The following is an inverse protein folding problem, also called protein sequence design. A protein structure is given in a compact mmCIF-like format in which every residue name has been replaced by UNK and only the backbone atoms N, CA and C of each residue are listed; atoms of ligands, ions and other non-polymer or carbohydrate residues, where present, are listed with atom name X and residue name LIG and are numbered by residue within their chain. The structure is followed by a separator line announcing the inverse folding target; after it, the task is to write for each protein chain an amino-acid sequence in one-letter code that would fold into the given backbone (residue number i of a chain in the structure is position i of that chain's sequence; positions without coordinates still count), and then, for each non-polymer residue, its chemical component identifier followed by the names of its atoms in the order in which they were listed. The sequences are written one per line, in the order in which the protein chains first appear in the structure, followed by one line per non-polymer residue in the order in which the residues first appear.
data_IF_126562827749
#
_entry.id   IF_126562827749
#
_cell.length_a   1.000
_cell.length_b   1.000
_cell.length_c   1.000
_cell.angle_alpha   90.00
_cell.angle_beta   90.00
_cell.angle_gamma   90.00
#
_symmetry.space_group_name_H-M   'P 1'
#
loop_
_entity.id
_entity.type
_entity.pdbx_description
1 polymer ?
#
# COMPACT_ATOMS: atom_id res chain seq x y z
N UNK A 1 11.69 -5.48 0.06
CA UNK A 1 10.61 -6.66 -0.29
C UNK A 1 8.97 -6.23 -0.33
N UNK A 2 8.37 -6.85 -1.15
CA UNK A 2 7.13 -6.36 -1.49
C UNK A 2 6.31 -7.93 -0.52
N UNK A 3 5.21 -7.44 -0.41
CA UNK A 3 4.31 -8.54 0.36
C UNK A 3 3.12 -8.17 0.23
N UNK A 4 2.18 -8.57 0.10
CA UNK A 4 0.33 -8.72 0.16
C UNK A 4 -0.43 -9.29 1.45
N UNK A 5 -0.69 -8.82 2.04
CA UNK A 5 -1.26 -9.34 3.19
C UNK A 5 -2.60 -9.41 3.35
N UNK A 6 -3.28 -11.08 2.63
CA UNK A 6 -5.07 -10.66 2.54
C UNK A 6 -5.48 -10.20 3.85
N UNK A 7 -7.17 -10.07 3.86
CA UNK A 7 -8.12 -9.95 4.94
C UNK A 7 -8.83 -11.10 4.95
N UNK A 8 -8.96 -11.84 5.33
CA UNK A 8 -9.75 -13.29 5.86
C UNK A 8 -11.14 -13.05 4.93
N UNK A 9 -11.19 -13.78 4.20
CA UNK A 9 -12.59 -13.48 2.78
C UNK A 9 -13.47 -13.87 3.85
N UNK A 10 -13.16 -14.41 4.18
CA UNK A 10 -14.90 -15.48 5.22
C UNK A 10 -15.19 -14.31 6.73
N UNK A 11 -14.49 -13.42 6.93
CA UNK A 11 -14.84 -13.07 7.78
C UNK A 11 -15.17 -11.10 7.73
N UNK A 12 -15.02 -10.57 5.79
CA UNK A 12 -15.18 -9.89 5.20
C UNK A 12 -16.39 -10.33 3.96
N UNK A 13 -17.12 -10.95 3.53
CA UNK A 13 -17.87 -11.04 2.53
C UNK A 13 -18.32 -10.38 2.02
N UNK A 14 -18.53 -8.81 2.41
CA UNK A 14 -19.09 -8.14 1.38
C UNK A 14 -18.33 -7.15 0.64
N UNK A 15 -16.70 -7.38 1.32
CA UNK A 15 -15.26 -6.44 0.46
C UNK A 15 -14.82 -7.30 -0.46
N UNK A 16 -15.43 -7.51 -1.34
CA UNK A 16 -14.52 -8.54 -2.45
C UNK A 16 -13.66 -6.83 -3.02
N UNK A 17 -13.72 -5.82 -3.08
CA UNK A 17 -13.13 -4.95 -3.84
C UNK A 17 -11.80 -4.60 -2.88
N UNK A 18 -12.06 -4.62 -2.08
CA UNK A 18 -10.72 -3.87 -0.61
C UNK A 18 -10.57 -4.96 0.01
N UNK A 19 -10.11 -6.32 0.54
CA UNK A 19 -9.93 -6.88 1.35
C UNK A 19 -8.26 -6.52 1.27
N UNK A 20 -7.53 -6.33 0.60
CA UNK A 20 -6.18 -6.47 0.57
C UNK A 20 -5.35 -5.40 1.73
N UNK A 21 -4.64 -5.91 2.22
CA UNK A 21 -3.39 -5.14 3.08
C UNK A 21 -2.09 -5.29 1.82
N UNK A 22 -1.27 -4.44 1.77
CA UNK A 22 0.02 -4.24 1.14
C UNK A 22 1.16 -3.98 2.24
N UNK A 23 1.81 -4.48 2.65
CA UNK A 23 3.20 -4.11 3.07
C UNK A 23 4.26 -4.06 2.20
N UNK A 24 5.16 -3.02 1.89
CA UNK A 24 6.11 -2.50 1.20
C UNK A 24 7.27 -2.32 1.95
N UNK A 25 8.86 -2.77 1.26
CA UNK A 25 9.43 -2.12 2.02
C UNK A 25 10.57 -2.28 0.85
N UNK A 26 11.53 -1.25 1.23
CA UNK A 26 12.94 -1.28 0.45
C UNK A 26 12.54 -1.06 -1.27
N UNK A 27 11.38 -0.33 -1.37
CA UNK A 27 11.12 0.13 -2.59
C UNK A 27 10.75 1.33 -2.80
N UNK A 28 10.31 1.62 -4.53
CA UNK A 28 9.94 2.90 -4.61
C UNK A 28 8.75 3.15 -5.16
N UNK A 29 7.90 3.76 -4.76
CA UNK A 29 5.95 3.98 -5.13
C UNK A 29 5.65 4.61 -5.98
N UNK A 30 5.56 4.37 -7.01
CA UNK A 30 4.48 5.39 -7.86
C UNK A 30 3.46 5.35 -7.84
N UNK A 31 2.46 6.19 -8.73
CA UNK A 31 1.77 5.89 -9.38
C UNK A 31 1.59 6.21 -10.79
N UNK A 32 0.83 5.06 -11.25
CA UNK A 32 0.41 4.95 -12.52
C UNK A 32 -0.87 4.20 -12.43
N UNK A 33 -1.65 5.57 -13.42
CA UNK A 33 -3.20 5.94 -13.03
C UNK A 33 -3.68 5.73 -11.78
N UNK A 34 -4.63 4.44 -11.58
CA UNK A 34 -5.30 4.13 -10.54
C UNK A 34 -4.77 3.41 -9.90
N UNK A 35 -3.33 2.89 -9.80
CA UNK A 35 -3.09 1.78 -9.95
C UNK A 35 -1.30 2.27 -8.97
N UNK A 36 -0.78 1.78 -7.66
CA UNK A 36 0.52 2.18 -7.29
C UNK A 36 1.20 0.91 -8.01
N UNK A 37 2.74 1.35 -7.93
CA UNK A 37 3.37 0.76 -8.45
C UNK A 37 4.82 0.82 -7.52
N UNK A 38 5.45 -0.28 -7.38
CA UNK A 38 6.05 -0.56 -6.41
C UNK A 38 7.27 -1.33 -6.89
N UNK A 39 8.63 -0.57 -7.21
CA UNK A 39 9.50 -1.13 -7.94
C UNK A 39 10.91 -0.94 -6.74
N UNK A 40 11.42 -2.13 -6.79
CA UNK A 40 13.02 -2.42 -6.12
C UNK A 40 13.76 -3.42 -7.36
N UNK A 41 14.88 -4.02 -6.61
CA UNK A 41 15.91 -4.57 -7.66
C UNK A 41 15.26 -5.80 -8.07
N UNK A 42 14.67 -6.48 -7.34
CA UNK A 42 13.92 -7.82 -7.54
C UNK A 42 12.86 -7.45 -8.64
N UNK A 43 12.09 -6.63 -9.32
CA UNK A 43 10.84 -6.24 -9.62
C UNK A 43 10.44 -5.45 -9.95
N UNK A 44 9.09 -5.36 -10.31
CA UNK A 44 7.80 -4.59 -10.24
C UNK A 44 6.53 -5.11 -10.06
N UNK A 45 5.95 -4.26 -8.95
CA UNK A 45 4.58 -4.81 -9.20
C UNK A 45 3.38 -4.09 -8.70
N UNK A 46 2.32 -3.81 -10.04
CA UNK A 46 1.10 -3.42 -9.69
C UNK A 46 -0.18 -3.55 -9.15
N UNK A 47 -0.86 -2.89 -8.24
CA UNK A 47 -1.92 -3.33 -7.65
C UNK A 47 -3.17 -1.70 -7.56
N UNK A 48 -3.96 -2.04 -8.14
CA UNK A 48 -5.00 -1.05 -7.96
C UNK A 48 -5.11 -0.76 -6.81
N UNK A 49 -5.33 0.56 -6.64
CA UNK A 49 -5.48 1.28 -5.38
C UNK A 49 -7.07 0.86 -4.78
N UNK A 50 -8.00 1.38 -5.68
CA UNK A 50 -9.06 0.81 -5.13
C UNK A 50 -9.28 -0.48 -4.30
N UNK A 51 -8.57 -1.51 -4.69
CA UNK A 51 -8.37 -2.88 -4.23
C UNK A 51 -7.75 -2.92 -2.56
N UNK A 52 -7.43 -1.59 -2.14
CA UNK A 52 -6.20 -1.89 -0.71
C UNK A 52 -7.25 -1.11 0.09
N UNK A 53 -7.41 -1.73 1.33
CA UNK A 53 -7.77 -1.13 2.54
C UNK A 53 -6.84 -0.26 3.17
N UNK A 54 -5.67 -0.50 3.26
CA UNK A 54 -4.87 0.20 3.88
C UNK A 54 -3.24 -0.40 2.94
N UNK A 55 -1.96 0.88 2.97
CA UNK A 55 -1.15 -0.02 2.89
C UNK A 55 0.16 0.46 4.09
N UNK A 56 0.92 -0.63 4.56
CA UNK A 56 1.94 -0.01 5.38
C UNK A 56 3.09 -0.07 4.70
N UNK A 57 4.10 0.90 4.91
CA UNK A 57 5.15 1.51 4.13
C UNK A 57 5.99 1.13 5.48
N UNK A 58 6.97 -0.05 5.40
CA UNK A 58 8.13 0.02 6.13
C UNK A 58 9.18 0.92 5.68
N UNK A 59 10.58 -0.13 6.49
CA UNK A 59 12.10 1.06 6.25
C UNK A 59 12.26 0.82 4.53
N UNK A 60 12.66 1.98 4.23
CA UNK A 60 13.97 2.27 2.44
C UNK A 60 12.39 1.98 2.12
N UNK A 61 11.24 2.87 2.14
CA UNK A 61 10.36 2.99 1.22
C UNK A 61 10.16 4.40 0.97
N UNK A 62 9.91 4.57 -0.24
CA UNK A 62 9.89 5.91 -0.86
C UNK A 62 8.66 5.63 -1.80
N UNK A 63 7.72 6.85 -1.64
CA UNK A 63 6.20 6.88 -1.93
C UNK A 63 6.01 8.56 -2.74
N UNK A 64 6.16 8.47 -3.81
CA UNK A 64 5.63 9.98 -5.13
C UNK A 64 4.42 10.75 -4.36
N UNK A 65 4.36 11.81 -4.21
CA UNK A 65 3.31 12.58 -4.14
C UNK A 65 1.96 11.82 -4.47
N UNK A 66 2.24 11.78 -5.80
CA UNK A 66 0.73 11.09 -7.02
C UNK A 66 0.84 10.31 -6.29
N UNK A 67 1.26 9.61 -5.52
CA UNK A 67 1.18 7.74 -5.10
C UNK A 67 0.03 8.10 -3.97
N UNK A 68 0.88 9.24 -2.63
CA UNK A 68 0.20 9.36 -2.05
C UNK A 68 -1.35 10.03 -2.06
N UNK A 69 -1.30 10.88 -3.47
CA UNK A 69 -2.76 11.39 -3.58
C UNK A 69 -3.49 10.50 -4.11
N UNK A 70 -3.44 9.43 -4.62
CA UNK A 70 -4.35 8.53 -4.82
C UNK A 70 -4.92 7.50 -3.86
N UNK A 71 -3.79 7.35 -2.89
CA UNK A 71 -4.33 6.72 -1.83
C UNK A 71 -5.42 7.75 -0.91
N UNK A 72 -5.37 8.76 -0.98
CA UNK A 72 -6.06 9.79 -0.71
C UNK A 72 -7.48 9.84 -1.67
N UNK A 73 -7.18 9.98 -2.68
CA UNK A 73 -8.45 9.39 -3.57
C UNK A 73 -9.59 7.88 -3.33
N UNK A 74 -8.62 7.24 -3.00
CA UNK A 74 -9.45 5.86 -2.41
C UNK A 74 -9.41 5.86 -1.73
N UNK A 75 -9.12 6.68 -0.41
CA UNK A 75 -9.71 6.41 0.87
C UNK A 75 -9.17 4.99 1.40
N UNK A 76 -7.72 5.26 0.54
CA UNK A 76 -6.77 3.81 1.51
C UNK A 76 -5.86 4.44 2.75
N UNK A 77 -5.88 3.97 3.67
CA UNK A 77 -4.85 4.49 4.63
C UNK A 77 -3.37 4.04 4.66
N UNK A 78 -2.58 4.99 4.56
CA UNK A 78 -1.33 4.67 4.72
C UNK A 78 -0.96 4.97 6.07
N UNK A 79 0.28 3.64 6.21
CA UNK A 79 0.75 3.72 7.61
C UNK A 79 2.37 3.36 7.75
N UNK A 80 2.88 4.33 8.35
CA UNK A 80 4.13 4.21 7.96
C UNK A 80 5.04 3.47 9.17
N UNK A 81 5.69 2.53 8.72
CA UNK A 81 5.98 1.44 9.90
C UNK A 81 7.44 1.51 10.13
N UNK A 82 8.31 2.10 11.48
CA UNK A 82 9.78 2.11 11.81
C UNK A 82 9.86 0.48 11.90
N UNK A 83 10.90 0.69 12.35
CA UNK A 83 11.99 -0.88 12.29
C UNK A 83 11.95 -1.18 13.54
N UNK A 84 11.15 -0.63 14.42
CA UNK A 84 10.73 -0.74 15.69
C UNK A 84 9.62 -1.06 16.03
N UNK A 85 8.94 -1.15 15.02
CA UNK A 85 7.00 -1.15 14.99
C UNK A 85 6.56 -0.05 15.42
N UNK A 86 7.28 1.04 15.31
CA UNK A 86 6.72 2.50 15.70
C UNK A 86 5.63 2.67 14.10
N UNK A 87 4.79 3.51 14.53
CA UNK A 87 3.77 3.44 13.60
C UNK A 87 4.08 5.09 13.55
N UNK A 88 2.87 5.35 12.05
CA UNK A 88 2.56 7.07 12.13
C UNK A 88 1.89 7.13 10.79
N UNK A 89 0.45 7.55 11.03
CA UNK A 89 -0.66 7.55 10.14
C UNK A 89 -0.49 8.41 9.13
N UNK A 90 -0.65 8.64 8.02
CA UNK A 90 -0.36 9.68 6.89
C UNK A 90 -1.88 9.32 5.92
N UNK A 91 -2.36 10.38 5.77
CA UNK A 91 -3.78 9.91 4.63
C UNK A 91 -4.01 11.16 3.68
N UNK A 92 -4.21 11.19 2.88
CA UNK A 92 -3.81 12.07 2.02
C UNK A 92 -5.89 12.85 1.90
#
# INVERSE_FOLDING_TARGET
MVRMLPVPVTALPRVQDRMSFLYLEHCVVHREDGALTARNDQGTIRVPAASLVSVFLGPGTSVSHQAMSLLGECGTTAVWVGERGVRYYAHG
#
